data_IF_527312778975
#
_entry.id   IF_527312778975
#
_cell.length_a   1.000
_cell.length_b   1.000
_cell.length_c   1.000
_cell.angle_alpha   90.00
_cell.angle_beta   90.00
_cell.angle_gamma   90.00
#
_symmetry.space_group_name_H-M   'P 1'
#
loop_
_entity.id
_entity.type
_entity.pdbx_description
1 polymer ?
#
# COMPACT_ATOMS: atom_id res chain seq x y z
N UNK A 1 -6.48 1.30 -14.10
CA UNK A 1 -6.46 1.75 -15.77
C UNK A 1 -6.13 -0.12 -16.23
N UNK A 2 -7.04 -0.57 -17.27
CA UNK A 2 -6.93 -2.17 -17.66
C UNK A 2 -5.72 -1.84 -18.74
N UNK A 3 -5.03 -2.64 -19.34
CA UNK A 3 -3.71 -2.69 -20.26
C UNK A 3 -4.66 -2.97 -21.97
N UNK A 4 -5.24 -3.38 -21.61
CA UNK A 4 -5.92 -2.97 -23.74
C UNK A 4 -6.45 -1.84 -23.77
N UNK A 5 -7.07 -1.07 -22.84
CA UNK A 5 -7.83 -0.38 -23.06
C UNK A 5 -6.51 1.15 -23.01
N UNK A 6 -5.66 0.96 -22.04
CA UNK A 6 -4.36 1.58 -22.50
C UNK A 6 -3.98 1.75 -24.28
N UNK A 7 -3.94 0.44 -24.23
CA UNK A 7 -3.02 0.07 -25.87
C UNK A 7 -3.91 0.99 -27.02
N UNK A 8 -5.36 1.00 -26.95
CA UNK A 8 -6.64 1.54 -27.80
C UNK A 8 -6.00 2.63 -27.60
N UNK A 9 -5.92 3.98 -26.49
CA UNK A 9 -6.20 5.19 -26.32
C UNK A 9 -4.58 5.29 -26.71
N UNK A 10 -3.75 4.86 -26.60
CA UNK A 10 -1.75 5.19 -27.03
C UNK A 10 -1.84 4.79 -28.88
N UNK A 11 -2.57 4.09 -29.46
CA UNK A 11 -2.87 3.47 -31.08
C UNK A 11 -3.39 5.06 -31.65
N UNK A 12 -4.62 4.88 -30.58
CA UNK A 12 -5.10 6.40 -31.06
C UNK A 12 -4.58 7.74 -31.29
N UNK A 13 -4.15 8.13 -30.24
CA UNK A 13 -3.15 9.12 -30.05
C UNK A 13 -2.05 9.29 -30.98
N UNK A 14 -1.72 7.99 -31.55
CA UNK A 14 -0.86 8.01 -32.68
C UNK A 14 -1.75 8.21 -33.99
N UNK A 15 -2.77 7.93 -33.80
CA UNK A 15 -3.15 7.72 -35.25
C UNK A 15 -2.86 6.74 -35.98
N UNK A 16 -2.53 5.96 -35.21
CA UNK A 16 -2.32 4.31 -35.69
C UNK A 16 -3.49 3.25 -36.15
N UNK A 17 -3.77 2.29 -36.51
CA UNK A 17 -4.38 1.11 -37.03
C UNK A 17 -3.83 0.27 -36.32
N UNK A 18 -4.45 -0.60 -35.73
CA UNK A 18 -3.74 -1.65 -34.93
C UNK A 18 -3.66 -2.82 -36.07
N UNK A 19 -2.85 -2.42 -37.54
CA UNK A 19 -1.95 -3.51 -38.15
C UNK A 19 -0.65 -2.43 -38.06
N UNK A 20 -0.59 -1.26 -38.03
CA UNK A 20 0.29 -0.63 -37.91
C UNK A 20 1.24 -0.24 -36.64
N UNK A 21 0.28 -0.62 -35.94
CA UNK A 21 1.03 -0.84 -34.27
C UNK A 21 1.67 -1.90 -34.22
N UNK A 22 0.74 -2.89 -34.39
CA UNK A 22 1.14 -4.13 -34.52
C UNK A 22 2.24 -4.37 -35.03
N UNK A 23 2.99 -4.19 -36.61
CA UNK A 23 3.77 -3.89 -37.17
C UNK A 23 4.89 -3.50 -36.43
N UNK A 24 5.10 -2.34 -36.32
CA UNK A 24 5.86 -1.33 -35.50
C UNK A 24 6.80 -2.18 -34.72
N UNK A 25 5.73 -2.68 -33.50
CA UNK A 25 5.72 -4.13 -32.10
C UNK A 25 6.36 -5.57 -32.67
N UNK A 26 6.24 -5.31 -33.82
CA UNK A 26 6.62 -7.13 -34.36
C UNK A 26 5.63 -8.06 -33.68
N UNK A 27 4.42 -7.79 -33.62
CA UNK A 27 3.65 -8.36 -33.49
C UNK A 27 2.28 -8.82 -34.52
N UNK A 28 1.44 -9.92 -34.34
CA UNK A 28 0.36 -9.79 -35.74
C UNK A 28 -0.97 -9.06 -35.01
N UNK A 29 -1.93 -8.15 -36.66
CA UNK A 29 -3.02 -7.75 -35.83
C UNK A 29 -3.75 -8.27 -35.06
N UNK A 30 -3.92 -9.81 -35.43
CA UNK A 30 -5.08 -10.31 -34.42
C UNK A 30 -4.93 -10.72 -32.94
N UNK A 31 -3.57 -10.61 -32.58
CA UNK A 31 -2.65 -10.67 -31.49
C UNK A 31 -3.12 -8.97 -30.96
N UNK A 32 -3.00 -7.85 -31.39
CA UNK A 32 -3.29 -6.61 -30.84
C UNK A 32 -4.61 -6.61 -30.54
N UNK A 33 -5.42 -6.98 -31.28
CA UNK A 33 -6.93 -7.09 -31.33
C UNK A 33 -7.44 -7.75 -29.86
N UNK A 34 -6.89 -9.12 -29.72
CA UNK A 34 -7.12 -9.49 -28.60
C UNK A 34 -6.34 -8.78 -27.09
N UNK A 35 -5.33 -8.59 -27.23
CA UNK A 35 -4.46 -6.87 -26.35
C UNK A 35 -5.95 -5.94 -26.20
N UNK A 36 -6.25 -5.46 -27.25
CA UNK A 36 -6.69 -3.95 -27.06
C UNK A 36 -8.74 -4.71 -26.95
N UNK A 37 -8.81 -5.91 -27.03
CA UNK A 37 -10.03 -6.07 -26.24
C UNK A 37 -10.20 -7.19 -24.98
N UNK A 38 -8.74 -6.69 -24.13
CA UNK A 38 -8.56 -7.32 -23.12
C UNK A 38 -9.14 -8.82 -22.79
N UNK A 39 -9.25 -9.91 -23.90
CA UNK A 39 -9.18 -11.07 -23.55
C UNK A 39 -8.10 -11.99 -23.26
N UNK A 40 -6.77 -10.86 -23.84
CA UNK A 40 -5.42 -11.66 -23.51
C UNK A 40 -4.47 -10.61 -22.94
N UNK A 41 -3.63 -10.37 -21.72
CA UNK A 41 -3.06 -9.62 -21.78
C UNK A 41 -1.53 -9.77 -22.50
N UNK A 42 -1.01 -8.78 -22.82
CA UNK A 42 0.26 -8.93 -23.25
C UNK A 42 1.63 -9.15 -22.22
N UNK A 43 2.54 -9.48 -22.61
CA UNK A 43 3.95 -9.91 -21.94
C UNK A 43 4.28 -8.57 -21.62
N UNK A 44 4.93 -7.95 -20.73
CA UNK A 44 5.73 -6.71 -20.23
C UNK A 44 6.71 -6.27 -21.29
N UNK A 45 7.59 -7.59 -22.19
CA UNK A 45 8.51 -7.06 -23.18
C UNK A 45 7.41 -6.89 -24.45
N UNK A 46 6.20 -7.43 -24.89
CA UNK A 46 5.29 -7.31 -25.65
C UNK A 46 4.98 -5.67 -25.56
N UNK A 47 4.36 -5.14 -24.41
CA UNK A 47 3.67 -4.09 -24.21
C UNK A 47 4.64 -3.19 -24.40
N UNK A 48 5.77 -2.81 -23.91
CA UNK A 48 7.27 -2.00 -23.97
C UNK A 48 7.30 -1.87 -25.70
N UNK A 49 7.23 -2.61 -26.52
CA UNK A 49 7.42 -2.93 -27.89
C UNK A 49 6.11 -1.89 -28.76
N UNK A 50 5.22 -2.23 -27.99
CA UNK A 50 4.02 -1.66 -28.80
C UNK A 50 3.77 0.09 -27.89
N UNK A 51 4.17 0.19 -27.13
CA UNK A 51 4.18 1.97 -26.72
C UNK A 51 5.64 2.43 -27.21
N UNK A 52 6.51 1.85 -27.29
CA UNK A 52 7.19 2.22 -28.07
C UNK A 52 7.23 2.51 -29.82
N UNK A 53 6.40 1.71 -30.38
CA UNK A 53 6.23 1.76 -31.66
C UNK A 53 5.03 3.09 -31.86
N UNK A 54 3.90 3.21 -30.76
CA UNK A 54 3.24 4.68 -30.57
C UNK A 54 3.78 5.61 -30.53
N UNK A 55 5.33 5.71 -30.21
CA UNK A 55 6.15 7.22 -29.88
C UNK A 55 5.81 7.73 -28.38
N UNK A 56 5.34 6.23 -27.83
CA UNK A 56 5.47 7.10 -26.18
C UNK A 56 6.38 6.25 -25.12
N UNK A 57 6.19 6.78 -24.15
CA UNK A 57 6.92 6.17 -22.89
C UNK A 57 5.78 5.36 -21.99
N UNK A 58 6.20 4.30 -21.21
CA UNK A 58 5.65 3.74 -20.38
C UNK A 58 6.59 4.05 -18.87
N UNK A 59 5.91 4.97 -18.43
CA UNK A 59 6.16 5.13 -16.52
C UNK A 59 5.69 3.72 -15.83
N UNK A 60 5.97 2.94 -15.80
CA UNK A 60 5.36 1.96 -14.37
C UNK A 60 5.48 2.37 -12.89
N UNK A 61 4.30 3.01 -12.79
CA UNK A 61 4.49 3.31 -11.13
C UNK A 61 3.58 2.63 -10.34
N UNK A 62 4.19 1.49 -9.64
CA UNK A 62 3.43 0.93 -8.62
C UNK A 62 2.87 2.03 -7.51
N UNK A 63 1.87 1.88 -7.21
CA UNK A 63 1.65 3.65 -6.13
C UNK A 63 1.71 3.31 -5.04
N UNK A 64 3.04 4.26 -4.45
CA UNK A 64 3.21 4.21 -3.03
C UNK A 64 2.16 3.79 -2.30
N UNK A 65 1.44 3.02 -1.71
CA UNK A 65 0.39 2.68 -0.75
C UNK A 65 0.27 4.27 -0.39
N UNK A 66 -1.60 4.29 -0.46
CA UNK A 66 -1.67 5.90 -0.51
C UNK A 66 -1.26 6.33 0.92
N UNK A 67 -0.40 6.95 1.39
CA UNK A 67 0.38 7.12 2.67
C UNK A 67 -1.06 7.90 2.99
N UNK A 68 -1.76 6.54 3.72
CA UNK A 68 -3.17 7.35 4.55
C UNK A 68 -2.99 8.40 5.39
N UNK A 69 -2.95 10.18 4.62
CA UNK A 69 -3.19 10.60 5.96
C UNK A 69 -4.34 9.85 7.30
N UNK A 70 -3.84 9.84 8.26
CA UNK A 70 -4.49 9.60 9.45
C UNK A 70 -5.49 10.53 9.87
N UNK A 71 -6.73 10.51 8.79
CA UNK A 71 -7.88 10.89 8.35
C UNK A 71 -9.06 10.59 8.07
N UNK A 72 -9.04 9.18 8.37
CA UNK A 72 -9.82 8.59 8.43
C UNK A 72 -10.61 8.38 10.48
N UNK A 73 -11.67 8.27 10.61
CA UNK A 73 -12.34 8.32 11.89
C UNK A 73 -11.24 7.74 13.04
N UNK A 74 -10.76 6.81 13.10
CA UNK A 74 -9.71 6.23 13.56
C UNK A 74 -8.58 6.95 14.04
N UNK A 75 -7.84 7.23 12.72
CA UNK A 75 -6.62 7.97 12.57
C UNK A 75 -6.67 9.70 13.04
N UNK A 76 -7.44 9.97 12.91
CA UNK A 76 -8.07 11.40 13.44
C UNK A 76 -7.46 11.65 14.98
N UNK A 77 -7.78 11.04 15.64
CA UNK A 77 -7.43 10.65 16.90
C UNK A 77 -5.78 10.20 17.27
N UNK A 78 -5.26 9.60 16.42
CA UNK A 78 -3.69 9.37 16.92
C UNK A 78 -3.23 10.52 16.71
N UNK A 79 -3.31 11.19 15.61
CA UNK A 79 -2.96 12.39 15.13
C UNK A 79 -2.85 13.45 16.18
N UNK A 80 -4.09 13.99 16.65
CA UNK A 80 -3.91 14.89 17.71
C UNK A 80 -3.57 14.44 18.82
N UNK A 81 -3.23 13.04 19.09
CA UNK A 81 -2.80 12.71 20.46
C UNK A 81 -1.09 12.28 20.20
N UNK A 82 -0.66 12.80 19.35
CA UNK A 82 0.46 11.79 18.95
C UNK A 82 1.66 12.24 20.06
N UNK A 83 1.55 13.10 20.20
CA UNK A 83 2.89 13.10 22.04
C UNK A 83 3.00 12.75 22.66
N UNK A 84 1.58 12.40 23.34
CA UNK A 84 0.84 11.40 24.54
C UNK A 84 1.28 10.48 24.24
N UNK A 85 1.06 9.87 22.91
CA UNK A 85 1.23 8.23 22.39
C UNK A 85 3.08 8.00 22.37
N UNK A 86 3.70 9.23 22.19
CA UNK A 86 5.11 8.84 22.03
C UNK A 86 5.68 8.81 23.76
N UNK A 87 5.26 9.85 24.19
CA UNK A 87 5.30 9.54 25.63
C UNK A 87 5.12 8.07 26.41
N UNK A 88 4.26 7.81 26.21
CA UNK A 88 3.54 6.48 26.69
C UNK A 88 4.07 5.31 25.97
N UNK A 89 4.58 5.20 25.14
CA UNK A 89 5.42 4.25 24.56
C UNK A 89 6.85 4.03 25.07
N UNK A 90 7.39 4.91 24.82
CA UNK A 90 8.70 5.75 25.39
C UNK A 90 8.78 5.16 27.03
N UNK A 91 8.11 5.30 27.22
CA UNK A 91 7.44 5.28 29.11
C UNK A 91 7.72 3.33 29.19
N UNK A 92 7.25 3.12 28.08
CA UNK A 92 6.97 1.39 28.37
C UNK A 92 8.31 0.62 27.12
N UNK A 93 9.24 1.33 26.84
CA UNK A 93 10.51 0.97 26.30
C UNK A 93 10.56 0.63 25.26
N UNK A 94 9.26 1.19 24.02
CA UNK A 94 8.66 1.07 22.66
C UNK A 94 9.23 2.02 22.04
N UNK A 95 9.88 2.06 20.91
CA UNK A 95 10.34 2.99 19.90
C UNK A 95 9.74 2.53 18.70
N UNK A 96 9.79 3.57 17.24
CA UNK A 96 9.49 3.58 15.67
C UNK A 96 7.90 3.42 16.16
N UNK A 97 7.43 3.75 16.54
CA UNK A 97 5.64 3.41 16.64
C UNK A 97 4.75 4.12 15.25
N UNK A 98 4.38 3.05 14.93
CA UNK A 98 3.75 3.41 13.39
C UNK A 98 1.92 2.53 13.44
N UNK A 99 1.24 3.30 12.88
CA UNK A 99 0.09 2.34 12.44
C UNK A 99 0.17 1.67 11.49
N UNK A 100 -0.34 0.39 11.58
CA UNK A 100 -0.58 -0.56 10.72
C UNK A 100 -2.32 -1.00 10.64
N UNK A 101 -2.00 -2.24 9.46
CA UNK A 101 -3.45 -2.30 9.20
C UNK A 101 -4.58 -1.76 8.67
N UNK A 102 -5.73 -2.00 9.22
CA UNK A 102 -6.92 -1.71 8.31
C UNK A 102 -6.72 0.25 8.41
N UNK A 103 -6.45 0.68 9.62
CA UNK A 103 -6.62 1.90 9.98
C UNK A 103 -5.30 2.79 8.58
N UNK A 104 -4.14 2.15 8.74
CA UNK A 104 -3.42 2.85 8.10
C UNK A 104 -3.23 2.41 6.42
N UNK A 105 -4.70 1.34 5.87
CA UNK A 105 -5.22 0.63 4.76
C UNK A 105 -6.39 2.06 4.52
N UNK A 106 -7.30 2.85 5.47
CA UNK A 106 -8.65 3.18 5.26
C UNK A 106 -9.33 2.50 5.00
N UNK A 107 -9.79 1.01 5.39
CA UNK A 107 -10.23 0.10 5.48
C UNK A 107 -10.64 0.07 6.63
N UNK A 108 -10.70 0.97 7.80
CA UNK A 108 -11.26 0.52 9.41
C UNK A 108 -12.46 0.49 8.83
N UNK A 109 -13.50 -0.14 10.02
CA UNK A 109 -14.96 -0.42 10.30
C UNK A 109 -15.21 0.00 11.76
N UNK A 110 -16.20 0.32 12.09
CA UNK A 110 -16.46 0.78 13.29
C UNK A 110 -15.96 -0.49 14.61
N UNK A 111 -16.38 -1.52 14.25
CA UNK A 111 -15.49 -2.71 14.61
C UNK A 111 -13.82 -3.19 15.25
N UNK A 112 -13.25 -1.77 14.13
CA UNK A 112 -11.89 -2.13 13.85
C UNK A 112 -10.95 -1.84 15.33
N UNK A 113 -10.33 -2.57 15.67
CA UNK A 113 -9.29 -1.76 16.80
C UNK A 113 -8.01 -0.75 15.91
N UNK A 114 -6.78 -0.47 16.64
CA UNK A 114 -6.14 0.74 16.01
C UNK A 114 -4.86 -0.36 15.88
N UNK A 115 -4.51 -1.21 15.42
CA UNK A 115 -2.99 -2.02 15.46
C UNK A 115 -1.69 -0.88 15.08
N UNK A 116 -0.98 -1.10 15.99
CA UNK A 116 0.39 -0.36 16.64
C UNK A 116 1.94 -1.15 16.61
N UNK A 117 2.43 -1.05 15.16
CA UNK A 117 3.88 -1.53 15.01
C UNK A 117 4.58 -1.04 16.46
N UNK A 118 5.67 -1.44 16.90
CA UNK A 118 6.55 -0.57 17.74
C UNK A 118 7.93 -1.57 17.47
N UNK A 119 9.17 -0.88 17.55
CA UNK A 119 10.48 -1.78 17.46
C UNK A 119 10.32 -1.83 19.64
N UNK A 120 10.26 -3.14 19.83
CA UNK A 120 10.38 -3.30 21.43
C UNK A 120 11.08 -4.64 21.73
N UNK A 121 11.98 -4.82 22.73
CA UNK A 121 13.21 -5.50 23.38
C UNK A 121 12.43 -6.13 24.02
N UNK A 122 11.87 -7.67 23.75
CA UNK A 122 10.95 -8.88 24.53
C UNK A 122 12.28 -9.30 25.45
N UNK A 123 13.33 -8.94 25.77
CA UNK A 123 13.83 -9.43 26.91
C UNK A 123 13.23 -8.75 28.33
N UNK A 124 12.50 -7.70 28.04
CA UNK A 124 12.00 -6.30 28.94
C UNK A 124 10.32 -7.44 29.78
N UNK A 125 9.54 -8.42 28.66
CA UNK A 125 9.04 -8.54 29.39
C UNK A 125 7.43 -8.20 28.63
N UNK A 126 6.41 -9.16 29.22
CA UNK A 126 5.53 -8.51 28.27
C UNK A 126 4.29 -8.06 29.48
N UNK A 127 4.55 -7.49 30.79
CA UNK A 127 4.26 -6.95 31.55
C UNK A 127 3.84 -4.66 31.07
N UNK A 128 4.85 -4.44 31.03
CA UNK A 128 5.51 -2.67 30.37
C UNK A 128 4.00 -2.67 28.66
N UNK A 129 4.23 -3.93 27.75
CA UNK A 129 3.26 -4.07 26.50
C UNK A 129 1.91 -3.84 27.02
N UNK A 130 1.65 -5.00 27.91
CA UNK A 130 0.48 -4.86 28.45
C UNK A 130 -0.15 -3.66 29.16
N UNK A 131 0.46 -2.71 30.05
CA UNK A 131 0.37 -1.69 30.45
C UNK A 131 -0.07 -0.72 29.23
N UNK A 132 1.14 -0.76 28.11
CA UNK A 132 0.99 0.23 26.91
C UNK A 132 -0.14 -0.24 26.36
N UNK A 133 -0.78 -1.29 26.26
CA UNK A 133 -2.04 -1.24 25.58
C UNK A 133 -3.23 -0.74 25.97
N UNK A 134 -3.06 -0.69 27.13
CA UNK A 134 -4.04 -0.57 28.15
C UNK A 134 -4.17 0.74 28.30
N UNK A 135 -3.21 1.67 28.29
CA UNK A 135 -3.15 3.34 28.53
C UNK A 135 -3.53 3.79 27.14
N UNK A 136 -2.67 3.22 26.01
CA UNK A 136 -3.21 3.43 24.72
C UNK A 136 -4.52 3.45 24.69
N UNK A 137 -5.53 2.45 24.64
CA UNK A 137 -7.09 2.22 24.92
C UNK A 137 -7.54 3.12 25.36
N UNK A 138 -7.04 3.34 26.38
CA UNK A 138 -7.64 3.99 27.57
C UNK A 138 -7.49 6.18 26.72
N UNK A 139 -6.49 6.08 26.50
CA UNK A 139 -6.60 7.48 25.81
C UNK A 139 -7.16 7.66 24.43
N UNK A 140 -7.83 6.69 23.79
CA UNK A 140 -8.24 6.46 22.37
C UNK A 140 -9.57 6.47 22.55
N UNK A 141 -9.98 5.83 23.89
CA UNK A 141 -11.25 5.11 23.66
C UNK A 141 -11.54 4.57 22.63
N UNK A 142 -10.69 3.85 22.14
CA UNK A 142 -10.88 2.49 20.93
C UNK A 142 -9.62 1.45 21.64
N UNK A 143 -10.34 0.11 21.20
CA UNK A 143 -9.30 -0.74 21.49
C UNK A 143 -8.08 -0.68 20.71
N UNK A 144 -6.76 -0.45 21.32
CA UNK A 144 -5.88 -0.59 20.65
C UNK A 144 -4.78 -1.80 20.53
N UNK A 145 -4.52 -2.43 19.67
CA UNK A 145 -3.18 -3.39 19.81
C UNK A 145 -1.77 -3.14 19.63
N UNK A 146 -1.15 -3.72 19.96
CA UNK A 146 0.67 -3.30 19.69
C UNK A 146 1.45 -4.58 19.83
N UNK A 147 2.11 -4.52 18.35
CA UNK A 147 2.44 -5.62 18.25
C UNK A 147 4.00 -4.91 18.03
N UNK A 148 4.95 -5.70 18.60
CA UNK A 148 6.56 -5.53 18.45
C UNK A 148 6.91 -5.91 16.65
N UNK A 149 8.03 -5.34 16.16
CA UNK A 149 8.12 -5.95 14.91
C UNK A 149 8.53 -7.74 14.43
N UNK A 150 9.40 -7.98 15.82
CA UNK A 150 10.09 -9.06 15.74
C UNK A 150 8.76 -10.05 15.83
N UNK A 151 7.95 -10.22 16.20
CA UNK A 151 6.89 -10.86 16.53
C UNK A 151 6.08 -11.02 15.29
N UNK A 152 6.15 -10.64 14.20
CA UNK A 152 5.69 -10.51 12.64
C UNK A 152 5.68 -11.78 11.63
N UNK A 153 5.02 -12.36 11.56
CA UNK A 153 5.55 -13.26 10.67
C UNK A 153 5.81 -12.98 8.98
N UNK A 154 7.39 -13.40 8.70
CA UNK A 154 7.62 -12.80 7.61
C UNK A 154 7.11 -11.98 6.27
N UNK A 155 5.72 -13.12 5.98
CA UNK A 155 5.16 -12.59 4.98
C UNK A 155 4.21 -11.29 5.57
N UNK A 156 3.94 -11.24 6.63
CA UNK A 156 2.88 -9.81 6.93
C UNK A 156 3.94 -9.03 7.86
N UNK A 157 5.10 -8.97 7.63
CA UNK A 157 6.09 -7.99 8.51
C UNK A 157 6.25 -7.50 7.27
N UNK A 158 6.14 -7.94 5.64
CA UNK A 158 6.99 -7.42 4.32
C UNK A 158 5.98 -6.35 3.90
N UNK A 159 4.59 -6.48 4.02
CA UNK A 159 3.41 -5.98 3.63
C UNK A 159 3.11 -4.79 5.00
N UNK A 160 3.13 -5.36 5.88
CA UNK A 160 3.15 -4.14 7.07
C UNK A 160 3.79 -3.44 7.45
N UNK A 161 4.96 -3.41 7.13
CA UNK A 161 6.55 -2.45 7.18
C UNK A 161 6.05 -1.10 5.94
N UNK A 162 5.80 -1.91 4.73
CA UNK A 162 5.47 -0.87 3.45
C UNK A 162 4.47 0.08 3.67
N UNK A 163 3.26 -0.44 4.31
CA UNK A 163 1.91 0.31 4.64
C UNK A 163 2.11 1.05 6.13
N UNK A 164 2.71 1.24 6.67
CA UNK A 164 2.70 1.47 8.38
C UNK A 164 3.31 2.93 8.15
N UNK A 165 2.19 4.00 8.85
CA UNK A 165 2.43 5.12 8.94
C UNK A 165 3.07 5.78 10.40
N UNK A 166 4.33 6.24 9.89
CA UNK A 166 5.10 6.50 11.14
C UNK A 166 4.12 7.84 12.31
N UNK A 167 3.76 7.34 12.98
CA UNK A 167 3.18 8.75 14.54
C UNK A 167 4.39 9.54 14.60
#
# INVERSE_FOLDING_TARGET
>A
MDVGSTLVKLRLRARMTQSELAHGAGTSQAALARYESGTVSPSMNTFERLVRAAGAEVKISYPKAPQATLASPKGRPLRKRRKKILELAKAAGATNVRVFGSVARGQETRRSDIDLLIDYDSSQGALPLAGLKQDLSRLLKTRVDVVPCAMLKPHVAKTALTEAIPL
#
